data_IF_601966265019
#
_entry.id   IF_601966265019
#
_cell.length_a   1.000
_cell.length_b   1.000
_cell.length_c   1.000
_cell.angle_alpha   90.00
_cell.angle_beta   90.00
_cell.angle_gamma   90.00
#
_symmetry.space_group_name_H-M   'P 1'
#
loop_
_entity.id
_entity.type
_entity.pdbx_description
1 polymer ?
#
# COMPACT_ATOMS: atom_id res chain seq x y z
N UNK A 1 -17.99 22.20 -5.14
CA UNK A 1 -17.56 20.86 -4.70
C UNK A 1 -16.38 20.69 -5.15
N UNK A 2 -15.16 20.16 -3.64
CA UNK A 2 -13.76 20.57 -3.93
C UNK A 2 -13.48 19.11 -5.14
N UNK A 3 -12.68 19.22 -5.66
CA UNK A 3 -11.72 18.86 -6.84
C UNK A 3 -10.79 17.35 -6.63
N UNK A 4 -10.86 17.13 -4.89
CA UNK A 4 -10.35 15.96 -4.37
C UNK A 4 -11.13 15.30 -3.36
N UNK A 5 -11.74 13.98 -3.68
CA UNK A 5 -13.03 13.47 -2.90
C UNK A 5 -11.75 13.22 -1.46
N UNK A 6 -11.59 13.32 -0.89
CA UNK A 6 -10.76 13.46 0.44
C UNK A 6 -11.20 12.01 1.40
N UNK A 7 -12.22 11.77 0.86
CA UNK A 7 -12.83 10.23 1.48
C UNK A 7 -12.35 9.17 0.93
N UNK A 8 -11.79 9.88 -0.71
CA UNK A 8 -11.46 8.21 -1.20
C UNK A 8 -9.77 7.90 -0.69
N UNK A 9 -9.08 6.77 -0.56
CA UNK A 9 -8.03 5.93 0.14
C UNK A 9 -6.65 6.81 -0.68
N UNK A 10 -5.62 6.73 0.32
CA UNK A 10 -4.80 7.32 -0.29
C UNK A 10 -4.35 6.91 -1.33
N UNK A 11 -3.97 5.69 -1.88
CA UNK A 11 -3.10 5.17 -2.88
C UNK A 11 -4.18 5.38 -4.30
N UNK A 12 -5.35 5.33 -3.74
CA UNK A 12 -6.61 5.45 -5.01
C UNK A 12 -5.93 7.33 -5.70
N UNK A 13 -5.78 7.74 -4.73
CA UNK A 13 -5.71 9.21 -4.56
C UNK A 13 -4.21 9.40 -5.59
N UNK A 14 -3.36 8.95 -5.08
CA UNK A 14 -1.90 8.68 -5.96
C UNK A 14 -2.01 7.80 -7.31
N UNK A 15 -3.15 7.23 -7.72
CA UNK A 15 -3.15 6.51 -8.97
C UNK A 15 -4.03 7.33 -9.40
N UNK A 16 -4.79 8.77 -9.40
CA UNK A 16 -5.83 9.69 -10.34
C UNK A 16 -4.57 10.47 -11.07
N UNK A 17 -3.82 10.66 -10.29
CA UNK A 17 -2.84 11.58 -11.35
C UNK A 17 -0.87 11.37 -11.20
N UNK A 18 -0.88 9.69 -12.22
CA UNK A 18 0.32 9.27 -12.23
C UNK A 18 1.57 10.20 -12.64
N UNK A 19 2.53 9.80 -12.21
CA UNK A 19 4.00 11.12 -12.42
C UNK A 19 3.67 12.22 -12.05
N UNK A 20 2.58 12.94 -10.74
CA UNK A 20 2.46 13.86 -9.89
C UNK A 20 2.37 14.00 -9.05
N UNK A 21 1.52 12.58 -8.47
CA UNK A 21 0.88 12.14 -7.19
C UNK A 21 1.87 10.97 -6.72
N UNK A 22 2.25 10.35 -8.01
CA UNK A 22 3.22 9.36 -7.58
C UNK A 22 4.48 8.98 -8.42
N UNK A 23 5.62 8.32 -7.78
CA UNK A 23 6.65 7.78 -9.08
C UNK A 23 7.13 6.66 -8.80
N UNK A 24 7.32 5.83 -10.12
CA UNK A 24 7.92 4.49 -10.18
C UNK A 24 9.38 4.42 -9.00
N UNK A 25 9.37 3.84 -8.27
CA UNK A 25 10.93 3.68 -7.34
C UNK A 25 11.16 2.07 -7.33
N UNK A 26 12.63 2.16 -8.35
CA UNK A 26 13.22 0.48 -8.41
C UNK A 26 14.43 0.25 -7.41
N UNK A 27 14.30 -0.72 -6.58
CA UNK A 27 14.84 -1.80 -6.42
C UNK A 27 15.05 -3.20 -6.36
N UNK A 28 16.44 -2.91 -7.38
CA UNK A 28 16.89 -4.14 -7.92
C UNK A 28 17.24 -5.17 -7.41
N UNK A 29 17.89 -4.87 -6.12
CA UNK A 29 19.20 -5.56 -4.87
C UNK A 29 18.82 -7.07 -5.09
N UNK A 30 17.39 -7.37 -5.53
CA UNK A 30 17.17 -8.91 -5.10
C UNK A 30 16.97 -9.19 -6.45
N UNK A 31 16.75 -9.22 -7.34
CA UNK A 31 16.64 -9.48 -8.75
C UNK A 31 15.97 -8.44 -9.98
N UNK A 32 14.84 -9.15 -10.62
CA UNK A 32 14.61 -8.47 -11.84
C UNK A 32 13.21 -7.49 -10.95
N UNK A 33 12.97 -6.53 -12.36
CA UNK A 33 12.38 -4.99 -11.87
C UNK A 33 10.69 -6.01 -11.22
N UNK A 34 10.52 -6.11 -10.04
CA UNK A 34 9.31 -6.31 -9.26
C UNK A 34 8.15 -5.40 -8.67
N UNK A 35 8.39 -3.90 -9.93
CA UNK A 35 7.12 -3.14 -9.55
C UNK A 35 5.58 -3.70 -10.56
N UNK A 36 5.00 -3.28 -10.07
CA UNK A 36 3.99 -3.74 -10.39
C UNK A 36 3.53 -2.73 -11.26
N UNK A 37 2.40 -3.09 -12.75
CA UNK A 37 1.91 -1.93 -13.77
C UNK A 37 0.90 -1.06 -13.18
N UNK A 38 0.06 -1.48 -11.86
CA UNK A 38 -0.73 -1.43 -11.40
C UNK A 38 -0.61 -0.63 -10.37
N UNK A 39 -1.04 0.49 -9.98
CA UNK A 39 -0.67 1.50 -8.27
C UNK A 39 -1.95 0.87 -8.07
N UNK A 40 -1.57 -0.02 -6.62
CA UNK A 40 -2.60 -0.19 -5.93
C UNK A 40 -2.14 -0.23 -4.41
N UNK A 41 -3.46 -0.52 -3.28
CA UNK A 41 -2.76 -0.19 -1.85
C UNK A 41 -1.51 -1.08 -1.80
N UNK A 42 -0.98 -2.25 -1.90
CA UNK A 42 -0.13 -2.96 -2.22
C UNK A 42 1.29 -2.43 -2.50
N UNK A 43 1.50 -1.87 -3.51
CA UNK A 43 2.37 -1.42 -4.45
C UNK A 43 2.75 -0.06 -4.46
N UNK A 44 2.06 0.36 -3.72
CA UNK A 44 1.95 2.44 -3.13
C UNK A 44 2.61 2.32 -2.03
N UNK A 45 3.32 3.60 -1.73
CA UNK A 45 3.61 3.82 -0.68
C UNK A 45 3.78 5.38 -0.25
N UNK A 46 3.17 5.80 0.83
CA UNK A 46 3.92 6.94 1.59
C UNK A 46 4.94 7.47 1.88
N UNK A 47 5.88 6.19 2.09
CA UNK A 47 6.83 6.16 3.24
C UNK A 47 8.01 5.66 1.88
N UNK A 48 9.17 5.99 2.42
CA UNK A 48 10.30 4.63 1.93
C UNK A 48 10.33 3.82 2.37
N UNK A 49 10.00 2.44 1.59
CA UNK A 49 10.21 0.80 1.92
C UNK A 49 11.49 0.68 1.76
N UNK A 50 12.19 -0.08 2.51
CA UNK A 50 13.54 -0.65 3.19
C UNK A 50 13.39 -1.75 2.22
N UNK A 51 12.81 -2.23 0.95
CA UNK A 51 12.99 -2.74 0.11
C UNK A 51 12.10 -2.81 -1.16
N UNK A 52 12.32 -3.76 -2.35
CA UNK A 52 11.56 -4.01 -3.04
C UNK A 52 10.87 -2.48 -4.10
N UNK A 53 10.91 -2.69 -5.76
CA UNK A 53 10.09 -2.10 -6.53
C UNK A 53 8.70 -1.58 -6.15
N UNK A 54 8.61 -0.39 -6.17
CA UNK A 54 7.25 0.22 -5.47
C UNK A 54 6.70 1.82 -6.19
N UNK A 55 5.49 2.11 -6.14
CA UNK A 55 4.88 3.45 -6.45
C UNK A 55 5.13 4.02 -5.08
N UNK A 56 6.12 5.11 -5.35
CA UNK A 56 6.42 6.14 -3.92
C UNK A 56 5.44 7.29 -3.96
N UNK A 57 5.30 7.89 -3.46
CA UNK A 57 4.49 9.28 -3.49
C UNK A 57 5.59 10.44 -3.68
N UNK A 58 4.73 11.08 -4.28
CA UNK A 58 5.73 12.43 -4.76
C UNK A 58 5.48 13.47 -3.42
N UNK A 59 7.10 14.24 -3.16
CA UNK A 59 6.81 15.39 -1.99
C UNK A 59 5.10 15.85 -2.02
N UNK A 60 4.79 16.22 -3.11
CA UNK A 60 3.13 16.57 -3.62
C UNK A 60 2.42 16.23 -2.93
N UNK A 61 2.20 14.83 -3.21
CA UNK A 61 1.54 13.82 -2.92
C UNK A 61 1.33 13.42 -1.21
N UNK A 62 2.93 13.33 -0.72
CA UNK A 62 2.76 13.65 1.10
C UNK A 62 2.89 14.31 1.73
N UNK A 63 2.16 15.76 0.68
CA UNK A 63 1.86 17.04 2.10
C UNK A 63 0.35 17.01 1.64
N UNK A 64 -0.03 16.53 0.40
CA UNK A 64 -1.41 16.58 0.43
C UNK A 64 -2.30 15.24 1.33
N UNK A 65 -1.73 14.11 1.41
CA UNK A 65 -1.97 13.00 1.65
C UNK A 65 -1.67 12.45 3.22
N UNK A 66 -0.45 12.98 3.69
CA UNK A 66 0.19 12.51 4.82
C UNK A 66 -0.40 13.59 6.08
N UNK A 67 -0.54 14.56 5.92
CA UNK A 67 -0.51 15.38 7.21
C UNK A 67 -2.51 15.22 8.03
N UNK A 68 -2.58 14.48 7.62
CA UNK A 68 -3.51 14.13 8.36
C UNK A 68 -4.70 12.90 8.47
N UNK A 69 -4.62 12.13 7.40
CA UNK A 69 -5.18 10.71 7.55
C UNK A 69 -4.69 9.46 6.81
N UNK A 70 -3.40 9.45 6.38
CA UNK A 70 -2.83 8.49 5.27
C UNK A 70 -1.73 7.75 6.60
N UNK A 71 -1.60 8.16 7.50
CA UNK A 71 -0.62 7.41 8.56
C UNK A 71 -1.91 6.94 9.40
N UNK A 72 -3.32 6.71 9.52
CA UNK A 72 -4.31 6.32 10.32
C UNK A 72 -4.69 5.24 9.76
N UNK A 73 -4.87 5.62 8.42
CA UNK A 73 -5.54 4.93 7.08
C UNK A 73 -4.63 3.61 7.05
N UNK A 74 -3.07 3.85 7.19
CA UNK A 74 -1.98 2.57 6.58
C UNK A 74 -2.24 1.67 8.00
N UNK A 75 -2.18 2.41 9.15
CA UNK A 75 -2.55 1.42 10.13
C UNK A 75 -3.68 0.79 10.67
N UNK A 76 -4.61 0.91 10.01
CA UNK A 76 -5.67 0.53 9.97
C UNK A 76 -5.63 -1.22 8.59
N UNK A 77 -5.10 -0.63 7.05
CA UNK A 77 -5.25 -1.56 6.39
C UNK A 77 -4.01 -2.91 6.84
N UNK A 78 -2.77 -2.52 7.93
CA UNK A 78 -1.38 -3.41 8.44
C UNK A 78 -2.46 -4.19 9.30
N UNK A 79 -3.15 -3.57 9.87
CA UNK A 79 -3.68 -4.04 11.36
C UNK A 79 -5.02 -5.53 10.76
N UNK A 80 -5.34 -4.71 9.77
CA UNK A 80 -6.51 -5.88 8.94
C UNK A 80 -5.67 -7.10 8.38
N UNK A 81 -4.85 -6.76 7.22
CA UNK A 81 -3.86 -7.41 6.85
C UNK A 81 -3.38 -8.61 8.25
N UNK A 82 -2.51 -8.19 9.23
CA UNK A 82 -2.48 -8.79 10.07
C UNK A 82 -3.49 -10.09 10.49
N UNK A 83 -4.33 -9.65 10.54
CA UNK A 83 -5.74 -10.04 10.94
C UNK A 83 -5.96 -11.30 9.99
N UNK A 84 -5.94 -10.57 8.71
CA UNK A 84 -6.23 -12.11 7.56
C UNK A 84 -4.74 -13.32 7.96
N UNK A 85 -4.09 -12.86 8.11
CA UNK A 85 -2.77 -13.19 7.71
C UNK A 85 -2.62 -14.27 9.25
N UNK A 86 -3.56 -14.22 10.32
CA UNK A 86 -3.21 -14.63 11.81
C UNK A 86 -4.79 -15.94 11.72
N UNK A 87 -5.79 -15.50 10.99
CA UNK A 87 -6.88 -16.18 10.35
C UNK A 87 -6.59 -17.57 9.78
N UNK A 88 -5.89 -16.99 8.54
CA UNK A 88 -5.70 -17.86 7.56
C UNK A 88 -4.30 -19.34 8.61
N UNK A 89 -3.46 -18.91 8.69
CA UNK A 89 -2.31 -19.33 9.83
C UNK A 89 -3.14 -20.57 10.72
N UNK A 90 -4.54 -20.01 11.54
CA UNK A 90 -5.36 -20.93 12.09
C UNK A 90 -6.18 -21.77 11.39
N UNK A 91 -6.70 -21.42 10.23
CA UNK A 91 -7.36 -21.81 9.14
C UNK A 91 -6.14 -23.19 8.35
N UNK A 92 -5.13 -23.14 8.27
CA UNK A 92 -3.92 -24.00 7.81
C UNK A 92 -4.11 -25.04 8.88
N UNK A 93 -3.56 -24.52 10.18
CA UNK A 93 -2.82 -25.21 11.36
C UNK A 93 -4.41 -26.28 11.22
N UNK A 94 -5.27 -25.78 11.50
CA UNK A 94 -6.52 -26.82 11.74
C UNK A 94 -7.06 -28.04 10.70
N UNK A 95 -6.50 -27.09 9.86
CA UNK A 95 -6.76 -28.02 8.68
C UNK A 95 -5.48 -29.13 8.13
N UNK A 96 -4.30 -28.86 9.03
CA UNK A 96 -3.49 -29.74 9.14
C UNK A 96 -3.67 -30.77 10.05
N UNK A 97 -4.27 -30.34 11.46
CA UNK A 97 -4.86 -30.90 12.53
C UNK A 97 -5.65 -32.14 11.95
N UNK A 98 -6.80 -32.10 11.21
CA UNK A 98 -7.86 -33.09 10.84
C UNK A 98 -9.08 -32.13 11.46
N UNK A 99 -8.77 -30.76 11.99
CA UNK A 99 -9.90 -30.39 12.54
C UNK A 99 -10.92 -29.39 11.56
N UNK A 100 -11.74 -29.83 10.62
CA UNK A 100 -12.75 -29.36 10.23
C UNK A 100 -14.32 -29.72 10.58
#
# INVERSE_FOLDING_TARGET
MSKTDKTRPWWVRMADAPMTTCLPVHDHRFGPCSLPDEITADSASLSRRTGGCHWSATAYAYHLFGYGDGGREWHCFRREERRRSRHQARRELRAYHGED
#
